data_IF_628170144334
#
_entry.id   IF_628170144334
#
_cell.length_a   1.000
_cell.length_b   1.000
_cell.length_c   1.000
_cell.angle_alpha   90.00
_cell.angle_beta   90.00
_cell.angle_gamma   90.00
#
_symmetry.space_group_name_H-M   'P 1'
#
loop_
_entity.id
_entity.type
_entity.pdbx_description
1 polymer ?
#
# COMPACT_ATOMS: atom_id res chain seq x y z
N UNK A 1 18.00 -19.42 16.22
CA UNK A 1 17.00 -18.31 15.08
C UNK A 1 15.51 -18.55 15.20
N UNK A 2 14.97 -16.69 15.21
CA UNK A 2 13.53 -17.36 15.30
C UNK A 2 13.21 -17.29 13.92
N UNK A 3 11.71 -18.23 14.05
CA UNK A 3 11.49 -18.24 12.71
C UNK A 3 10.74 -17.48 12.07
N UNK A 4 10.98 -17.42 10.65
CA UNK A 4 10.12 -16.50 9.98
C UNK A 4 8.72 -16.12 10.16
N UNK A 5 8.48 -14.92 10.70
CA UNK A 5 6.98 -14.03 11.10
C UNK A 5 6.46 -14.80 9.45
N UNK A 6 5.28 -14.97 10.01
CA UNK A 6 4.24 -15.94 8.63
C UNK A 6 4.30 -17.13 8.43
N UNK A 7 5.07 -18.01 8.80
CA UNK A 7 4.56 -19.23 8.46
C UNK A 7 3.91 -19.68 9.30
N UNK A 8 3.49 -19.45 11.00
CA UNK A 8 2.52 -19.51 11.79
C UNK A 8 1.25 -19.55 11.83
N UNK A 9 0.80 -19.49 10.98
CA UNK A 9 -0.95 -18.97 10.56
C UNK A 9 -1.43 -20.34 10.44
N UNK A 10 -2.56 -21.05 11.20
CA UNK A 10 -2.95 -22.37 10.70
C UNK A 10 -4.69 -21.90 9.96
N UNK A 11 -4.56 -20.46 9.77
CA UNK A 11 -5.82 -20.45 8.43
C UNK A 11 -5.21 -20.93 7.45
N UNK A 12 -4.19 -20.59 7.20
CA UNK A 12 -3.58 -20.85 5.85
C UNK A 12 -3.72 -22.27 5.43
N UNK A 13 -3.43 -22.97 6.34
CA UNK A 13 -3.77 -24.45 6.09
C UNK A 13 -5.00 -24.80 5.54
N UNK A 14 -5.87 -24.14 5.80
CA UNK A 14 -7.04 -24.47 5.13
C UNK A 14 -7.57 -24.00 3.78
N UNK A 15 -6.80 -23.10 3.05
CA UNK A 15 -6.57 -22.63 2.13
C UNK A 15 -6.02 -23.54 0.75
N UNK A 16 -6.19 -23.45 0.04
CA UNK A 16 -5.34 -23.79 -1.51
C UNK A 16 -4.18 -22.54 -1.57
N UNK A 17 -3.31 -23.11 -2.46
CA UNK A 17 -2.49 -22.75 -2.88
C UNK A 17 -2.30 -21.13 -4.19
N UNK A 18 -4.10 -21.52 -4.85
CA UNK A 18 -4.55 -20.98 -5.29
C UNK A 18 -5.24 -19.46 -4.80
N UNK A 19 -5.95 -19.81 -3.74
CA UNK A 19 -6.53 -18.96 -2.84
C UNK A 19 -5.25 -18.51 -1.48
N UNK A 20 -4.25 -18.71 -1.45
CA UNK A 20 -2.72 -18.07 -0.57
C UNK A 20 -2.37 -17.28 -1.92
N UNK A 21 -2.41 -17.73 -3.23
CA UNK A 21 -1.84 -16.49 -4.10
C UNK A 21 -2.69 -15.30 -4.51
N UNK A 22 -3.89 -15.70 -4.32
CA UNK A 22 -5.17 -14.75 -4.62
C UNK A 22 -4.75 -13.46 -3.27
N UNK A 23 -4.80 -14.28 -2.09
CA UNK A 23 -4.20 -13.10 -1.15
C UNK A 23 -3.27 -12.43 -0.94
N UNK A 24 -2.05 -12.40 -2.01
CA UNK A 24 -0.70 -12.10 -2.17
C UNK A 24 -0.91 -10.74 -3.45
N UNK A 25 -2.37 -11.02 -4.02
CA UNK A 25 -2.57 -9.84 -5.55
C UNK A 25 -4.40 -9.01 -4.66
N UNK A 26 -3.91 -7.91 -4.94
CA UNK A 26 -5.02 -6.73 -4.82
C UNK A 26 -6.07 -6.88 -5.27
N UNK A 27 -7.21 -6.46 -5.04
CA UNK A 27 -8.39 -6.54 -5.71
C UNK A 27 -9.19 -5.54 -7.10
N UNK A 28 -7.75 -5.04 -7.04
CA UNK A 28 -7.96 -4.14 -8.27
C UNK A 28 -8.96 -2.37 -7.60
N UNK A 29 -8.58 -1.14 -8.67
CA UNK A 29 -8.77 -0.27 -8.53
C UNK A 29 -10.09 -0.25 -8.10
N UNK A 30 -11.21 -0.87 -8.54
CA UNK A 30 -12.63 -0.45 -8.72
C UNK A 30 -13.34 -1.02 -7.27
N UNK A 31 -12.61 -1.62 -6.57
CA UNK A 31 -13.22 -2.22 -4.95
C UNK A 31 -13.51 -3.44 -5.62
N UNK A 32 -13.80 -4.64 -4.58
CA UNK A 32 -14.71 -6.03 -4.81
C UNK A 32 -15.70 -5.60 -4.28
N UNK A 33 -17.13 -6.52 -5.18
CA UNK A 33 -18.35 -6.13 -4.97
C UNK A 33 -18.65 -5.76 -3.27
N UNK A 34 -17.55 -6.11 -2.77
CA UNK A 34 -18.66 -6.15 -0.76
C UNK A 34 -17.64 -4.95 0.29
N UNK A 35 -16.70 -4.22 -0.04
CA UNK A 35 -16.21 -3.18 0.54
C UNK A 35 -15.90 -2.32 -0.22
N UNK A 36 -15.88 -1.09 -0.54
CA UNK A 36 -15.61 0.00 -1.42
C UNK A 36 -15.98 1.06 -1.07
N UNK A 37 -14.64 1.94 -0.86
CA UNK A 37 -15.33 3.57 -0.42
C UNK A 37 -14.62 4.45 -2.23
N UNK A 38 -15.44 4.82 -2.20
CA UNK A 38 -15.59 4.94 -4.01
C UNK A 38 -14.43 6.42 -3.85
N UNK A 39 -13.09 5.76 -4.90
CA UNK A 39 -11.86 7.03 -4.89
C UNK A 39 -10.70 6.13 -4.36
N UNK A 40 -10.89 5.29 -3.44
CA UNK A 40 -9.94 4.64 -2.91
C UNK A 40 -9.43 4.39 -3.85
N UNK A 41 -7.22 4.06 -3.43
CA UNK A 41 -6.53 3.42 -4.17
C UNK A 41 -6.81 2.33 -4.76
N UNK A 42 -7.17 0.97 -3.90
CA UNK A 42 -7.58 -0.06 -4.01
C UNK A 42 -7.62 -0.65 -2.71
N UNK A 43 -8.24 -2.12 -3.10
CA UNK A 43 -8.68 -3.56 -1.63
C UNK A 43 -7.48 -4.47 -1.94
N UNK A 44 -7.39 -4.76 -0.73
CA UNK A 44 -6.73 -6.46 -0.95
C UNK A 44 -7.98 -7.45 -1.62
N UNK A 45 -7.73 -8.55 -1.76
CA UNK A 45 -8.41 -9.00 -2.36
C UNK A 45 -9.63 -9.27 -2.07
N UNK A 46 -11.15 -9.53 -2.74
CA UNK A 46 -12.57 -9.64 -2.16
C UNK A 46 -12.51 -11.31 -2.20
N UNK A 47 -11.70 -12.21 -3.31
CA UNK A 47 -12.02 -13.62 -3.27
C UNK A 47 -12.25 -14.63 -2.30
N UNK A 48 -12.08 -14.01 -1.10
CA UNK A 48 -12.33 -14.57 0.32
C UNK A 48 -13.27 -14.89 1.09
N UNK A 49 -13.92 -14.14 0.56
CA UNK A 49 -15.59 -13.32 1.48
C UNK A 49 -16.18 -14.67 1.99
N UNK A 50 -16.47 -15.60 1.43
CA UNK A 50 -16.72 -16.39 1.61
C UNK A 50 -16.11 -17.46 2.71
N UNK A 51 -14.88 -17.04 2.60
CA UNK A 51 -14.00 -17.96 3.77
C UNK A 51 -14.17 -16.94 4.60
N UNK A 52 -14.68 -15.62 4.86
CA UNK A 52 -14.16 -15.18 6.32
C UNK A 52 -13.31 -14.17 6.31
N UNK A 53 -13.08 -14.91 5.41
CA UNK A 53 -11.47 -13.29 4.82
C UNK A 53 -12.12 -12.30 4.27
N UNK A 54 -11.95 -10.87 4.83
CA UNK A 54 -12.69 -9.67 4.53
C UNK A 54 -11.18 -8.93 3.45
N UNK A 55 -12.04 -8.18 2.57
CA UNK A 55 -10.93 -7.06 2.00
C UNK A 55 -10.83 -5.89 2.86
N UNK A 56 -9.68 -5.19 2.38
CA UNK A 56 -9.86 -3.82 3.24
C UNK A 56 -9.35 -2.86 2.25
N UNK A 57 -9.21 -1.64 3.17
CA UNK A 57 -9.10 -0.23 1.77
C UNK A 57 -7.88 0.57 1.75
N UNK A 58 -7.36 0.34 1.00
CA UNK A 58 -6.30 1.28 0.93
C UNK A 58 -6.46 2.79 -0.09
N UNK A 59 -6.50 4.22 1.16
CA UNK A 59 -6.61 5.11 0.51
C UNK A 59 -5.28 5.97 0.13
N UNK A 60 -4.77 6.90 -1.11
CA UNK A 60 -4.12 7.57 -1.45
C UNK A 60 -3.69 8.88 -0.76
N UNK A 61 -3.22 9.67 -0.89
CA UNK A 61 -2.61 11.20 -0.57
C UNK A 61 -2.38 11.52 0.50
N UNK A 62 -0.37 11.71 0.32
CA UNK A 62 -0.09 12.27 1.56
C UNK A 62 0.18 13.23 1.59
N UNK A 63 -1.14 14.04 1.49
CA UNK A 63 -1.51 15.41 1.76
C UNK A 63 -3.16 15.30 2.97
N UNK A 64 -3.38 13.92 2.99
CA UNK A 64 -4.44 14.14 3.39
C UNK A 64 -5.61 13.26 2.58
N UNK A 65 -6.94 11.81 2.93
CA UNK A 65 -7.01 11.25 2.27
C UNK A 65 -7.56 11.62 0.77
N UNK A 66 -6.91 10.94 -0.18
CA UNK A 66 -7.62 11.18 -1.73
C UNK A 66 -8.87 10.08 -2.08
N UNK A 67 -10.69 10.80 -1.77
CA UNK A 67 -11.04 10.02 -1.90
C UNK A 67 -12.20 10.66 -2.71
N UNK A 68 -13.25 10.34 -3.55
CA UNK A 68 -14.07 10.29 -4.36
C UNK A 68 -14.77 11.35 -3.63
N UNK A 69 -14.79 12.82 -3.76
CA UNK A 69 -16.15 14.18 -3.28
C UNK A 69 -17.35 13.80 -3.67
N UNK A 70 -17.65 13.10 -4.67
CA UNK A 70 -19.19 12.95 -5.08
C UNK A 70 -18.90 11.28 -5.90
N UNK A 71 -20.52 10.92 -5.03
CA UNK A 71 -20.87 9.13 -5.59
C UNK A 71 -22.13 9.63 -5.63
N UNK A 72 -22.43 8.33 -6.39
CA UNK A 72 -23.96 8.18 -6.29
C UNK A 72 -24.19 7.06 -5.84
N UNK A 73 -25.16 6.64 -5.20
CA UNK A 73 -26.11 5.38 -4.89
C UNK A 73 -27.26 5.04 -5.90
N UNK A 74 -26.82 4.38 -6.95
CA UNK A 74 -28.05 3.69 -7.66
C UNK A 74 -28.89 2.82 -6.98
N UNK A 75 -29.75 2.72 -7.49
CA UNK A 75 -30.86 1.72 -7.15
C UNK A 75 -30.87 0.68 -6.89
N UNK A 76 -29.85 -0.33 -7.16
CA UNK A 76 -29.29 -1.27 -6.74
C UNK A 76 -28.40 -1.37 -5.27
N UNK A 77 -28.08 0.03 -4.57
CA UNK A 77 -27.78 0.01 -3.39
C UNK A 77 -26.02 0.38 -4.11
N UNK A 78 -25.74 -0.25 -4.90
CA UNK A 78 -24.05 0.50 -5.27
C UNK A 78 -23.83 1.62 -5.41
N UNK A 79 -22.61 1.94 -4.70
CA UNK A 79 -21.87 3.07 -4.52
C UNK A 79 -21.02 3.82 -5.80
N UNK A 80 -21.34 4.25 -6.74
CA UNK A 80 -20.52 4.55 -8.30
C UNK A 80 -20.36 5.77 -7.97
N UNK A 81 -18.41 6.02 -8.29
CA UNK A 81 -17.84 7.03 -8.44
C UNK A 81 -18.49 8.09 -9.62
N UNK A 82 -18.30 9.32 -9.52
CA UNK A 82 -18.80 10.26 -10.46
C UNK A 82 -17.70 10.90 -11.46
N UNK A 83 -16.79 10.20 -11.29
CA UNK A 83 -15.48 10.29 -11.78
C UNK A 83 -14.20 9.15 -11.35
N UNK A 84 -13.55 8.99 -12.51
CA UNK A 84 -12.53 7.93 -11.50
C UNK A 84 -11.36 9.09 -10.94
N UNK A 85 -10.86 8.17 -9.95
CA UNK A 85 -9.56 8.82 -9.15
C UNK A 85 -8.44 9.22 -10.08
N UNK A 86 -8.20 8.51 -11.08
CA UNK A 86 -7.20 8.91 -12.12
C UNK A 86 -7.76 9.63 -13.44
N UNK A 87 -7.42 10.60 -13.47
CA UNK A 87 -7.64 11.66 -14.50
C UNK A 87 -7.85 11.66 -15.69
N UNK A 88 -6.80 10.82 -16.32
CA UNK A 88 -6.32 10.57 -17.40
C UNK A 88 -7.54 8.82 -17.48
N UNK A 89 -7.94 8.29 -17.10
CA UNK A 89 -9.21 7.39 -17.14
C UNK A 89 -10.34 7.93 -17.25
N UNK A 90 -10.66 8.98 -16.86
CA UNK A 90 -11.69 10.06 -17.30
C UNK A 90 -11.99 10.36 -18.98
N UNK A 91 -10.57 10.02 -19.74
CA UNK A 91 -10.78 10.28 -21.36
C UNK A 91 -10.88 8.96 -21.87
N UNK A 92 -11.59 8.04 -21.16
CA UNK A 92 -12.10 6.87 -21.71
C UNK A 92 -13.37 7.25 -22.49
N UNK A 93 -13.91 5.90 -23.40
CA UNK A 93 -14.91 6.15 -24.23
C UNK A 93 -15.89 6.06 -23.46
N UNK A 94 -17.44 7.36 -23.30
CA UNK A 94 -18.28 7.09 -22.58
C UNK A 94 -18.85 6.01 -22.60
N UNK A 95 -19.31 4.95 -23.19
CA UNK A 95 -19.66 3.54 -23.27
C UNK A 95 -19.07 2.72 -22.43
N UNK A 96 -17.55 2.70 -22.02
CA UNK A 96 -16.88 2.29 -21.02
C UNK A 96 -17.08 2.86 -19.90
N UNK A 97 -16.94 4.58 -19.10
CA UNK A 97 -17.44 4.87 -18.40
C UNK A 97 -18.38 4.86 -17.72
N UNK A 98 -20.10 4.68 -18.28
CA UNK A 98 -21.16 4.56 -17.83
C UNK A 98 -20.85 3.08 -17.05
N UNK A 99 -20.50 2.16 -17.26
CA UNK A 99 -20.47 0.76 -16.31
C UNK A 99 -19.35 0.95 -14.92
N UNK A 100 -18.30 2.06 -14.99
CA UNK A 100 -17.75 2.12 -13.40
C UNK A 100 -18.28 3.58 -13.00
N UNK A 101 -18.85 4.65 -13.54
CA UNK A 101 -19.08 5.81 -12.98
C UNK A 101 -20.63 5.99 -13.18
N UNK A 102 -21.58 6.66 -12.14
CA UNK A 102 -22.60 7.24 -12.44
C UNK A 102 -23.05 8.50 -12.39
N UNK A 103 -23.72 9.17 -13.39
CA UNK A 103 -24.11 10.78 -13.11
C UNK A 103 -25.41 10.86 -11.50
N UNK A 104 -25.68 11.91 -11.98
CA UNK A 104 -26.80 12.38 -10.91
C UNK A 104 -28.15 11.52 -11.35
N UNK A 105 -28.51 11.63 -12.45
CA UNK A 105 -29.63 10.60 -13.20
C UNK A 105 -29.70 9.06 -12.34
N UNK A 106 -28.84 9.13 -12.14
CA UNK A 106 -29.14 7.10 -11.96
C UNK A 106 -29.45 6.42 -10.21
N UNK A 107 -29.33 8.01 -9.61
CA UNK A 107 -29.49 7.86 -8.32
C UNK A 107 -28.85 8.75 -7.26
N UNK A 108 -29.26 8.60 -6.13
CA UNK A 108 -29.04 9.94 -4.50
C UNK A 108 -27.33 9.84 -4.53
N UNK A 109 -27.07 11.61 -5.25
CA UNK A 109 -25.58 11.75 -4.49
C UNK A 109 -25.19 11.75 -3.20
N UNK A 110 -24.38 11.38 -2.95
CA UNK A 110 -23.31 11.12 -1.96
C UNK A 110 -22.06 11.97 -1.54
N UNK A 111 -21.73 12.82 -0.76
CA UNK A 111 -20.63 13.19 -0.36
C UNK A 111 -19.34 12.99 0.58
N UNK A 112 -18.11 12.60 0.14
CA UNK A 112 -16.88 11.93 1.21
C UNK A 112 -16.11 13.69 0.64
N UNK A 113 -16.20 13.79 2.14
CA UNK A 113 -14.91 15.24 2.31
C UNK A 113 -14.12 15.09 3.21
N UNK A 114 -12.88 14.56 2.93
CA UNK A 114 -11.50 14.60 3.83
C UNK A 114 -10.58 15.73 3.25
N UNK A 115 -10.20 15.65 4.85
CA UNK A 115 -9.28 17.33 4.84
C UNK A 115 -7.76 17.38 3.69
N UNK A 116 -7.67 18.40 3.31
CA UNK A 116 -6.47 18.87 2.71
C UNK A 116 -5.96 19.01 3.44
N UNK A 117 -4.77 18.28 4.11
CA UNK A 117 -3.56 18.87 5.18
C UNK A 117 -2.29 20.02 4.11
N UNK A 118 -1.91 20.47 5.00
CA UNK A 118 -0.12 20.95 3.81
C UNK A 118 0.36 19.47 3.75
N UNK A 119 1.00 19.77 2.72
CA UNK A 119 2.12 18.73 2.04
C UNK A 119 3.35 18.88 3.26
N UNK A 120 3.93 17.37 2.84
CA UNK A 120 5.14 17.23 3.76
C UNK A 120 6.19 17.95 3.63
N UNK A 121 6.06 18.88 2.94
CA UNK A 121 7.41 19.82 2.77
C UNK A 121 7.12 20.87 3.32
N UNK A 122 5.52 21.50 4.13
CA UNK A 122 5.19 22.66 4.84
C UNK A 122 5.33 21.83 5.81
N UNK A 123 4.65 21.05 6.37
CA UNK A 123 4.63 20.35 7.55
C UNK A 123 5.98 20.36 8.31
N UNK A 124 7.36 20.05 7.13
CA UNK A 124 8.81 19.35 7.55
C UNK A 124 9.11 21.05 8.01
N UNK A 125 8.84 22.49 7.35
CA UNK A 125 9.08 23.47 8.11
C UNK A 125 8.55 24.03 9.41
N UNK A 126 7.80 23.54 10.16
CA UNK A 126 7.50 23.45 11.52
C UNK A 126 8.83 23.36 12.57
N UNK A 127 9.25 21.96 12.14
CA UNK A 127 10.24 21.19 13.09
C UNK A 127 9.74 20.97 14.24
N UNK A 128 8.35 20.41 14.19
CA UNK A 128 7.43 20.27 14.90
C UNK A 128 6.97 18.97 15.48
N UNK A 129 7.67 17.73 15.62
CA UNK A 129 7.24 16.71 16.16
C UNK A 129 5.53 16.07 16.74
N UNK A 130 5.80 16.78 17.49
CA UNK A 130 4.29 16.61 18.49
C UNK A 130 2.94 17.22 17.54
N UNK A 131 3.35 18.65 16.36
CA UNK A 131 2.16 18.66 15.39
C UNK A 131 2.07 17.59 14.63
N UNK A 132 3.11 17.01 13.79
CA UNK A 132 3.07 16.14 12.70
C UNK A 132 2.41 14.86 13.60
N UNK A 133 2.10 14.08 14.78
CA UNK A 133 1.85 13.41 15.01
C UNK A 133 0.04 13.61 15.80
N UNK A 134 -0.23 15.02 16.04
CA UNK A 134 -1.46 15.34 15.75
C UNK A 134 -2.61 15.45 14.29
N UNK A 135 -1.30 15.91 13.55
CA UNK A 135 -1.84 15.78 12.05
C UNK A 135 -2.52 14.18 12.09
N UNK A 136 -1.58 13.76 12.40
CA UNK A 136 -1.39 12.27 12.14
C UNK A 136 -2.51 11.43 12.59
N UNK A 137 -3.30 11.60 14.15
CA UNK A 137 -4.25 11.41 14.58
C UNK A 137 -5.10 12.16 13.78
N UNK A 138 -5.80 12.99 13.43
CA UNK A 138 -6.60 13.83 12.39
C UNK A 138 -6.70 12.93 11.13
N UNK A 139 -5.45 12.30 10.40
CA UNK A 139 -6.24 11.62 9.63
C UNK A 139 -6.66 9.95 9.70
N UNK A 140 -5.91 9.45 11.02
CA UNK A 140 -6.39 8.50 11.41
C UNK A 140 -8.00 8.29 11.63
N UNK A 141 -8.56 9.56 12.56
CA UNK A 141 -10.04 9.94 12.50
C UNK A 141 -10.40 9.95 11.27
N UNK A 142 -10.68 10.41 9.98
CA UNK A 142 -11.00 10.49 9.25
C UNK A 142 -10.93 9.21 8.60
N UNK A 143 -9.78 8.24 8.50
CA UNK A 143 -9.68 7.04 8.01
C UNK A 143 -11.14 5.98 8.61
N UNK A 144 -10.69 6.17 9.95
CA UNK A 144 -11.93 5.50 11.23
C UNK A 144 -13.38 5.89 10.57
N UNK A 145 -13.53 6.65 9.99
CA UNK A 145 -14.93 7.44 9.62
C UNK A 145 -14.77 6.63 7.83
N UNK A 146 -14.24 6.51 7.55
CA UNK A 146 -14.13 6.38 5.71
C UNK A 146 -14.12 4.95 6.06
N UNK A 147 -13.86 4.04 6.58
CA UNK A 147 -13.24 2.84 6.92
C UNK A 147 -12.01 2.30 6.03
N UNK A 148 -11.08 3.35 5.93
CA UNK A 148 -10.25 2.95 5.38
C UNK A 148 -9.20 2.34 6.14
N UNK A 149 -8.36 1.14 6.06
CA UNK A 149 -7.60 0.37 6.75
C UNK A 149 -5.91 0.60 6.74
N UNK A 150 -6.02 1.02 5.54
CA UNK A 150 -4.34 1.75 5.13
C UNK A 150 -4.23 2.67 4.66
N UNK A 151 -3.48 4.06 4.87
CA UNK A 151 -2.92 5.10 4.38
C UNK A 151 -1.89 5.34 3.64
N UNK A 152 -1.91 5.61 2.21
CA UNK A 152 -0.59 5.23 1.43
C UNK A 152 0.07 6.54 1.88
N UNK A 153 0.83 6.59 2.79
CA UNK A 153 1.79 7.98 3.05
C UNK A 153 2.10 7.77 4.71
N UNK A 154 3.22 8.64 5.02
CA UNK A 154 3.63 9.59 4.30
C UNK A 154 4.46 9.08 3.36
N UNK A 155 4.71 9.90 2.34
CA UNK A 155 6.52 9.86 1.74
C UNK A 155 7.51 10.52 2.37
N UNK A 156 8.40 9.43 2.08
CA UNK A 156 9.80 10.12 2.50
C UNK A 156 10.83 9.82 1.92
N UNK A 157 11.16 9.58 1.01
CA UNK A 157 12.35 9.88 0.03
C UNK A 157 12.93 11.22 -0.22
N UNK A 158 14.01 11.37 -0.06
CA UNK A 158 14.74 12.71 -0.11
C UNK A 158 14.66 13.61 -1.11
N UNK A 159 14.59 15.12 -0.88
CA UNK A 159 15.09 15.74 -2.16
C UNK A 159 16.13 16.14 -2.58
N UNK A 160 16.34 15.38 -3.40
CA UNK A 160 17.85 14.94 -4.38
C UNK A 160 17.70 16.21 -4.83
N UNK A 161 16.97 16.23 -6.05
CA UNK A 161 16.73 17.11 -6.94
C UNK A 161 15.39 17.86 -7.07
N UNK A 162 15.46 19.73 -6.74
CA UNK A 162 14.21 20.17 -6.75
C UNK A 162 13.13 20.32 -7.63
N UNK A 163 13.78 19.69 -8.77
CA UNK A 163 12.97 19.27 -10.18
C UNK A 163 12.24 18.02 -10.12
N UNK A 164 12.06 17.50 -9.29
CA UNK A 164 11.77 16.21 -9.03
C UNK A 164 9.99 16.53 -8.59
N UNK A 165 9.28 15.74 -9.33
CA UNK A 165 7.39 16.08 -9.87
C UNK A 165 7.04 15.77 -8.24
N UNK A 166 7.53 15.09 -7.47
CA UNK A 166 7.16 14.33 -6.05
C UNK A 166 7.99 15.08 -4.60
N UNK A 167 8.64 16.25 -5.35
CA UNK A 167 9.09 16.64 -3.57
C UNK A 167 8.18 17.21 -2.81
N UNK A 168 7.10 17.92 -3.19
CA UNK A 168 6.16 18.45 -2.83
C UNK A 168 5.24 17.43 -1.27
N UNK A 169 5.40 16.37 -1.66
CA UNK A 169 4.97 15.02 -0.98
C UNK A 169 6.10 14.49 0.07
N UNK A 170 7.15 14.74 -0.07
CA UNK A 170 8.52 14.31 0.93
C UNK A 170 9.17 15.81 1.64
N UNK A 171 9.60 15.20 2.73
CA UNK A 171 9.75 16.34 3.90
C UNK A 171 11.05 17.09 3.75
N UNK A 172 12.09 16.60 3.13
CA UNK A 172 13.52 17.12 3.02
C UNK A 172 14.09 16.34 2.48
N UNK A 173 15.37 17.02 2.61
CA UNK A 173 16.64 16.33 1.68
C UNK A 173 17.55 15.93 2.88
N UNK A 174 17.19 16.33 4.46
CA UNK A 174 17.93 15.44 5.46
C UNK A 174 16.67 14.05 6.14
N UNK A 175 17.63 12.64 5.77
CA UNK A 175 17.23 11.60 6.11
C UNK A 175 17.02 11.64 8.04
N UNK A 176 17.64 12.58 8.60
CA UNK A 176 17.18 12.02 9.87
C UNK A 176 16.04 13.05 10.49
N UNK A 177 15.31 14.27 9.34
CA UNK A 177 14.37 15.25 9.85
C UNK A 177 13.02 14.30 9.21
N UNK A 178 13.76 13.82 7.97
CA UNK A 178 11.96 12.96 7.54
C UNK A 178 11.88 11.80 7.67
N UNK A 179 12.88 10.56 8.33
CA UNK A 179 12.82 9.79 9.01
C UNK A 179 12.02 10.06 10.90
N UNK A 180 12.18 11.46 11.43
CA UNK A 180 11.91 12.03 12.79
C UNK A 180 10.36 12.10 12.27
N UNK A 181 10.05 12.76 11.47
CA UNK A 181 8.58 12.99 10.78
C UNK A 181 7.89 12.22 10.48
N UNK A 182 8.14 11.35 9.69
CA UNK A 182 7.11 10.31 9.06
C UNK A 182 6.81 9.19 10.15
N UNK A 183 8.35 9.57 11.58
CA UNK A 183 7.76 8.36 12.61
C UNK A 183 6.39 8.85 13.65
N UNK A 184 6.83 10.38 13.96
CA UNK A 184 5.66 10.59 14.74
C UNK A 184 4.28 10.66 13.93
N UNK A 185 4.45 10.89 12.31
CA UNK A 185 3.23 10.99 11.43
C UNK A 185 2.18 9.73 12.00
N UNK A 186 3.38 8.46 11.65
CA UNK A 186 2.82 7.09 12.05
C UNK A 186 2.30 6.91 13.23
N UNK A 187 2.45 7.44 14.44
CA UNK A 187 2.42 7.32 16.07
C UNK A 187 0.80 7.61 16.38
N UNK A 188 1.18 8.87 15.68
CA UNK A 188 -0.49 9.97 14.94
C UNK A 188 -1.38 8.99 14.61
N UNK A 189 -1.51 8.49 13.15
CA UNK A 189 -2.29 7.77 12.52
C UNK A 189 -2.66 6.42 13.07
N UNK A 190 -1.33 5.65 13.52
CA UNK A 190 -1.82 4.61 14.61
C UNK A 190 -1.98 4.19 15.50
N UNK A 191 -2.25 5.69 16.69
CA UNK A 191 -2.99 5.68 17.69
C UNK A 191 -4.62 5.68 17.76
N UNK A 192 -5.12 5.70 16.05
CA UNK A 192 -6.60 5.18 16.34
C UNK A 192 -6.69 3.76 15.71
N UNK A 193 -7.16 2.54 16.75
CA UNK A 193 -7.10 1.17 16.50
C UNK A 193 -7.56 0.68 14.87
N UNK A 194 -6.97 0.28 14.20
CA UNK A 194 -7.35 -0.75 12.91
C UNK A 194 -6.83 -0.01 11.63
N UNK A 195 -6.06 1.45 12.13
CA UNK A 195 -5.73 2.23 11.37
C UNK A 195 -4.19 1.99 11.10
N UNK A 196 -3.53 2.33 9.79
CA UNK A 196 -2.34 1.91 9.55
C UNK A 196 -1.68 2.88 8.72
N UNK A 197 0.07 2.98 8.22
CA UNK A 197 0.26 3.96 7.79
C UNK A 197 1.03 3.02 6.72
N UNK A 198 1.53 3.26 6.03
CA UNK A 198 2.35 2.79 4.65
C UNK A 198 3.37 3.86 4.05
N UNK A 199 4.44 3.85 4.86
CA UNK A 199 5.22 4.69 4.31
C UNK A 199 5.96 4.52 3.05
N UNK A 200 6.56 5.62 2.13
CA UNK A 200 6.70 4.85 0.86
C UNK A 200 7.90 5.98 0.21
N UNK A 201 8.63 5.94 -0.70
CA UNK A 201 8.31 4.76 -1.55
C UNK A 201 10.15 3.98 -1.40
N UNK A 202 10.01 3.02 -1.15
CA UNK A 202 11.03 2.05 -0.72
C UNK A 202 11.27 1.46 -1.81
N UNK A 203 12.99 1.83 -2.03
CA UNK A 203 13.78 3.07 -1.69
C UNK A 203 14.27 3.88 -2.91
N UNK A 204 14.91 5.07 -2.98
CA UNK A 204 15.50 5.66 -3.42
C UNK A 204 14.69 6.26 -4.94
N UNK A 205 13.57 6.96 -4.67
CA UNK A 205 12.86 7.17 -5.82
C UNK A 205 12.70 8.92 -5.88
N UNK A 206 13.61 9.20 -6.15
CA UNK A 206 14.17 10.73 -6.01
C UNK A 206 14.19 11.42 -7.59
N UNK A 207 13.44 10.92 -8.45
CA UNK A 207 12.79 11.56 -9.49
C UNK A 207 11.62 10.92 -10.22
N UNK A 208 10.80 11.51 -10.84
CA UNK A 208 9.86 11.01 -11.77
C UNK A 208 9.74 10.55 -14.16
N UNK A 209 10.66 11.52 -13.87
CA UNK A 209 11.22 10.88 -15.20
C UNK A 209 11.40 9.61 -15.83
N UNK A 210 10.45 8.81 -16.42
CA UNK A 210 11.21 7.45 -16.94
C UNK A 210 11.07 6.70 -15.64
N UNK A 211 10.02 6.95 -14.62
CA UNK A 211 10.15 6.25 -13.37
C UNK A 211 10.15 4.77 -12.78
N UNK A 212 9.17 4.16 -13.72
CA UNK A 212 9.59 2.81 -13.92
C UNK A 212 10.45 2.22 -14.94
N UNK A 213 11.67 2.78 -15.36
CA UNK A 213 12.91 1.76 -16.20
C UNK A 213 14.18 3.05 -15.29
N UNK A 214 13.88 3.76 -14.12
CA UNK A 214 15.01 4.47 -14.12
C UNK A 214 15.84 3.57 -12.88
N UNK A 215 16.84 3.59 -13.33
CA UNK A 215 17.80 3.11 -12.48
C UNK A 215 18.42 3.38 -10.98
N UNK A 216 18.49 3.50 -9.92
CA UNK A 216 19.43 4.19 -8.99
C UNK A 216 20.55 3.61 -8.55
N UNK A 217 21.96 4.34 -9.47
CA UNK A 217 22.86 3.65 -8.74
C UNK A 217 23.93 3.96 -8.05
N UNK A 218 24.17 3.35 -7.18
CA UNK A 218 24.69 4.15 -5.77
C UNK A 218 25.38 2.88 -5.15
N UNK A 219 26.51 3.55 -4.06
CA UNK A 219 27.08 2.37 -3.50
C UNK A 219 26.83 2.07 -2.14
N UNK A 220 26.91 1.06 -1.34
CA UNK A 220 26.19 0.75 -0.07
C UNK A 220 26.32 1.28 1.19
N UNK A 221 27.47 2.08 1.24
CA UNK A 221 26.95 3.22 2.40
C UNK A 221 26.49 4.37 2.19
N UNK A 222 26.37 5.25 0.95
CA UNK A 222 25.36 6.25 0.17
C UNK A 222 23.94 5.55 0.89
N UNK A 223 23.72 4.52 -0.06
CA UNK A 223 22.42 3.94 0.16
C UNK A 223 21.96 3.58 1.82
N UNK A 224 22.70 3.41 2.96
CA UNK A 224 22.36 3.28 3.96
C UNK A 224 22.29 4.46 4.63
N UNK A 225 23.11 5.20 4.90
CA UNK A 225 23.25 6.56 5.60
C UNK A 225 22.85 7.80 5.39
N UNK A 226 22.18 7.71 3.88
CA UNK A 226 21.21 8.44 3.05
C UNK A 226 19.82 8.04 2.90
N UNK A 227 19.69 7.16 2.08
CA UNK A 227 18.40 6.88 1.21
C UNK A 227 17.27 5.86 2.37
N UNK A 228 18.15 5.23 2.92
CA UNK A 228 17.31 4.34 3.70
C UNK A 228 17.29 4.94 4.76
N UNK A 229 17.95 5.86 5.85
CA UNK A 229 18.40 6.15 6.83
C UNK A 229 17.09 6.42 7.42
N UNK A 230 16.42 7.47 6.97
CA UNK A 230 14.62 8.24 7.11
C UNK A 230 14.42 7.32 7.18
N UNK A 231 13.67 5.45 6.60
CA UNK A 231 13.09 4.47 6.48
C UNK A 231 13.38 3.92 7.58
N UNK A 232 14.68 3.94 7.65
CA UNK A 232 14.90 2.81 9.47
C UNK A 232 14.56 3.57 10.17
N UNK A 233 14.47 5.31 10.47
CA UNK A 233 13.90 6.01 11.21
C UNK A 233 12.50 5.84 11.99
N UNK A 234 11.63 5.48 11.05
CA UNK A 234 10.31 5.25 10.58
C UNK A 234 10.21 4.03 10.82
N UNK A 235 10.56 2.65 10.49
CA UNK A 235 10.41 1.85 10.73
C UNK A 235 10.72 1.38 12.54
N UNK A 236 11.98 2.08 12.91
CA UNK A 236 12.19 1.61 14.26
C UNK A 236 11.38 2.66 15.15
N UNK A 237 11.14 3.62 15.08
CA UNK A 237 10.66 4.76 15.77
C UNK A 237 9.12 4.65 15.78
N UNK A 238 8.40 4.61 14.66
CA UNK A 238 6.78 4.77 14.15
C UNK A 238 6.15 3.53 14.05
N UNK A 239 6.96 2.28 13.07
CA UNK A 239 6.58 1.02 13.71
C UNK A 239 5.29 0.89 12.46
N UNK A 240 5.73 1.48 11.06
CA UNK A 240 4.25 1.63 9.95
C UNK A 240 3.38 0.17 9.93
N UNK A 241 2.38 0.25 9.43
CA UNK A 241 1.58 -1.06 9.83
C UNK A 241 2.23 -1.88 7.80
N UNK A 242 2.30 -0.81 7.09
CA UNK A 242 2.83 -0.93 5.55
C UNK A 242 4.36 -0.70 5.32
N UNK A 243 5.02 -0.77 4.54
CA UNK A 243 5.78 -0.38 3.57
C UNK A 243 5.47 -0.77 2.03
N UNK A 244 5.53 0.90 1.19
CA UNK A 244 5.60 0.45 -0.23
C UNK A 244 6.97 0.48 -1.25
N UNK A 245 7.43 -0.47 -1.68
CA UNK A 245 8.23 -0.40 -3.09
C UNK A 245 7.71 -0.03 -3.79
N UNK A 246 9.17 0.79 -4.62
CA UNK A 246 9.50 2.10 -5.10
C UNK A 246 9.14 1.37 -6.82
N UNK A 247 8.88 2.28 -8.06
CA UNK A 247 8.89 1.71 -9.15
C UNK A 247 10.48 1.58 -9.78
N UNK A 248 11.69 2.23 -9.23
CA UNK A 248 12.72 2.42 -9.96
C UNK A 248 13.29 1.01 -9.58
N UNK A 249 13.90 0.83 -10.70
CA UNK A 249 15.38 -0.04 -10.33
C UNK A 249 16.46 0.26 -8.87
N UNK A 250 17.55 -0.30 -8.17
CA UNK A 250 18.15 -0.22 -7.53
C UNK A 250 19.41 -0.45 -8.31
N UNK A 251 20.58 -0.26 -8.50
CA UNK A 251 21.74 -1.26 -8.66
C UNK A 251 21.25 -2.40 -9.59
N UNK A 252 20.22 -2.10 -10.63
CA UNK A 252 19.80 -3.21 -11.58
C UNK A 252 19.04 -4.21 -11.44
N UNK A 253 17.88 -3.61 -9.66
CA UNK A 253 17.02 -4.46 -9.46
C UNK A 253 15.98 -4.07 -9.08
N UNK A 254 14.96 -4.41 -9.81
CA UNK A 254 13.64 -3.81 -9.15
C UNK A 254 13.16 -3.65 -7.80
N UNK A 255 13.11 -2.60 -7.13
CA UNK A 255 13.20 -2.78 -5.24
C UNK A 255 12.17 -3.67 -5.26
N UNK A 256 11.10 -3.77 -5.40
CA UNK A 256 9.94 -4.59 -5.12
C UNK A 256 10.51 -6.51 -5.65
N UNK A 257 11.65 -6.50 -6.23
CA UNK A 257 12.16 -7.81 -6.48
C UNK A 257 13.38 -8.01 -5.59
N UNK A 258 13.71 -6.82 -4.80
CA UNK A 258 15.32 -7.14 -4.15
C UNK A 258 14.89 -7.69 -3.10
N UNK A 259 15.63 -8.96 -2.78
CA UNK A 259 15.60 -9.89 -1.38
C UNK A 259 16.27 -8.95 -0.65
N UNK A 260 17.66 -8.59 -0.73
CA UNK A 260 18.45 -7.91 -0.02
C UNK A 260 17.74 -6.54 1.10
N UNK A 261 17.39 -5.84 -0.14
CA UNK A 261 16.34 -4.23 0.56
C UNK A 261 15.34 -5.05 1.58
N UNK A 262 14.17 -6.13 0.85
CA UNK A 262 13.07 -6.03 1.74
C UNK A 262 13.10 -7.22 2.37
N UNK A 263 14.08 -8.36 2.45
CA UNK A 263 14.08 -9.34 3.41
C UNK A 263 15.43 -9.16 4.48
N UNK A 264 16.71 -9.05 3.80
CA UNK A 264 17.77 -8.71 4.70
C UNK A 264 17.47 -7.57 5.26
N UNK A 265 17.62 -6.36 4.87
CA UNK A 265 17.91 -5.18 5.29
C UNK A 265 16.33 -4.86 6.12
N UNK A 266 15.41 -4.88 5.49
CA UNK A 266 13.87 -3.82 6.04
C UNK A 266 13.23 -5.41 7.48
N UNK A 267 13.40 -6.18 6.85
CA UNK A 267 12.62 -7.18 8.06
C UNK A 267 14.07 -7.71 9.09
N UNK A 268 15.08 -8.31 8.58
CA UNK A 268 15.96 -8.83 9.21
C UNK A 268 16.88 -7.82 10.05
N UNK A 269 17.57 -7.31 9.69
CA UNK A 269 17.92 -5.83 10.46
C UNK A 269 16.96 -5.05 11.36
N UNK A 270 15.92 -4.18 10.79
CA UNK A 270 15.17 -3.50 11.65
C UNK A 270 13.93 -4.22 12.02
N UNK A 271 13.79 -5.29 11.97
CA UNK A 271 13.03 -6.01 12.34
C UNK A 271 11.29 -5.76 12.13
N UNK A 272 11.21 -4.94 10.66
CA UNK A 272 9.59 -4.98 10.34
C UNK A 272 8.80 -5.82 10.29
N UNK A 273 7.34 -6.17 10.64
CA UNK A 273 6.83 -6.89 10.80
C UNK A 273 5.43 -6.80 10.17
N UNK A 274 5.40 -5.57 10.02
CA UNK A 274 4.37 -5.28 8.82
C UNK A 274 4.29 -6.02 7.12
N UNK A 275 2.89 -5.19 6.62
CA UNK A 275 2.96 -5.66 5.29
C UNK A 275 4.30 -4.96 4.07
N UNK A 276 4.33 -5.71 3.47
CA UNK A 276 4.97 -4.72 2.01
C UNK A 276 4.07 -5.24 0.95
N UNK A 277 3.87 -4.10 0.16
CA UNK A 277 3.41 -3.73 -0.96
C UNK A 277 4.01 -3.44 -1.96
N UNK A 278 3.64 -3.54 -3.64
CA UNK A 278 4.43 -3.11 -4.50
C UNK A 278 3.66 -1.61 -4.85
N UNK A 279 4.52 -0.61 -5.09
CA UNK A 279 3.69 0.48 -6.13
C UNK A 279 2.95 0.22 -6.99
N UNK A 280 1.57 1.00 -7.65
CA UNK A 280 0.92 0.32 -8.43
C UNK A 280 1.27 0.21 -9.79
N UNK A 281 0.90 -1.02 -10.47
CA UNK A 281 0.89 -1.32 -11.95
C UNK A 281 2.65 -0.99 -12.03
N UNK A 282 3.57 -1.28 -11.46
CA UNK A 282 4.83 -1.83 -11.13
C UNK A 282 5.00 -3.66 -11.83
N UNK A 283 4.40 -4.49 -11.99
CA UNK A 283 4.24 -5.68 -12.10
C UNK A 283 3.55 -5.99 -13.77
N UNK A 284 4.56 -7.05 -14.51
CA UNK A 284 4.02 -6.76 -15.79
C UNK A 284 4.87 -7.07 -16.75
N UNK A 285 4.88 -6.68 -18.44
CA UNK A 285 5.37 -7.40 -19.52
C UNK A 285 6.01 -6.08 -19.38
N UNK A 286 7.55 -6.66 -19.55
CA UNK A 286 8.52 -5.04 -19.49
C UNK A 286 8.96 -4.33 -17.99
N UNK A 287 8.49 -5.02 -17.29
CA UNK A 287 8.44 -4.68 -15.61
C UNK A 287 8.85 -5.79 -14.67
N UNK A 288 8.49 -5.57 -13.23
CA UNK A 288 8.86 -6.47 -12.55
C UNK A 288 8.03 -7.76 -12.91
N UNK A 289 8.20 -8.81 -12.24
CA UNK A 289 7.26 -10.39 -12.13
C UNK A 289 7.18 -10.03 -10.73
N UNK A 290 5.60 -10.56 -10.36
CA UNK A 290 4.97 -10.58 -9.35
C UNK A 290 5.41 -11.96 -8.61
N UNK A 291 6.13 -12.93 -9.08
CA UNK A 291 6.38 -14.14 -8.60
C UNK A 291 7.84 -13.91 -7.85
N UNK A 292 8.77 -12.90 -8.54
CA UNK A 292 10.15 -12.66 -7.84
C UNK A 292 10.10 -11.81 -7.03
N UNK A 293 8.79 -10.56 -7.01
CA UNK A 293 8.24 -9.42 -5.86
C UNK A 293 8.37 -10.63 -4.80
N UNK A 294 7.24 -11.58 -4.68
CA UNK A 294 6.85 -12.65 -3.66
C UNK A 294 7.75 -12.89 -2.94
N UNK A 295 9.31 -13.73 -4.06
CA UNK A 295 10.06 -14.27 -3.38
C UNK A 295 11.19 -13.32 -2.63
N UNK A 296 11.21 -12.41 -2.91
CA UNK A 296 11.90 -11.44 -2.46
C UNK A 296 11.41 -10.58 -1.57
N UNK A 297 10.29 -10.98 -1.07
CA UNK A 297 9.46 -10.61 0.59
C UNK A 297 8.39 -9.34 0.43
N UNK A 298 8.00 -8.77 -0.96
CA UNK A 298 6.88 -8.61 -1.26
C UNK A 298 5.78 -9.05 -1.30
N UNK A 299 5.08 -8.76 -0.49
CA UNK A 299 3.84 -9.61 0.33
C UNK A 299 2.47 -9.34 -0.75
N UNK A 300 2.09 -8.25 -1.25
CA UNK A 300 1.15 -7.73 -1.82
C UNK A 300 1.52 -6.88 -3.26
N UNK A 301 0.78 -7.39 -4.12
CA UNK A 301 1.06 -6.90 -5.41
C UNK A 301 -0.22 -6.10 -5.64
N UNK A 302 0.27 -4.43 -5.97
CA UNK A 302 -1.24 -3.58 -6.32
C UNK A 302 -1.06 -3.00 -7.75
N UNK A 303 -2.21 -2.81 -7.87
CA UNK A 303 -3.47 -2.51 -7.57
C UNK A 303 -4.49 -4.72 -7.66
N UNK A 304 -3.38 -5.16 -8.34
CA UNK A 304 -3.74 -6.66 -8.40
C UNK A 304 -4.73 -6.62 -9.63
N UNK A 305 -4.93 -7.37 -10.48
CA UNK A 305 -5.38 -8.45 -11.43
C UNK A 305 -5.51 -10.13 -11.74
N UNK A 306 -6.15 -10.28 -12.74
CA UNK A 306 -6.48 -11.53 -13.32
C UNK A 306 -4.91 -12.47 -13.64
N UNK A 307 -4.10 -11.44 -13.95
CA UNK A 307 -2.65 -12.30 -15.03
C UNK A 307 -1.82 -12.56 -13.76
N UNK A 308 -2.20 -11.73 -12.79
CA UNK A 308 -0.94 -11.96 -11.81
C UNK A 308 -0.94 -13.33 -10.89
N UNK A 309 -2.12 -13.47 -10.50
CA UNK A 309 -2.20 -15.08 -9.38
C UNK A 309 -1.81 -16.29 -10.66
N UNK A 310 -2.02 -16.42 -11.91
CA UNK A 310 -1.84 -16.83 -12.96
C UNK A 310 -0.41 -16.90 -13.05
N UNK A 311 0.01 -15.87 -12.81
CA UNK A 311 1.62 -16.02 -13.17
C UNK A 311 2.44 -16.25 -12.09
N UNK A 312 2.02 -16.29 -10.38
CA UNK A 312 2.68 -16.91 -9.33
C UNK A 312 2.42 -18.43 -9.30
N UNK A 313 0.86 -18.67 -9.73
CA UNK A 313 0.76 -20.39 -10.22
C UNK A 313 1.73 -21.01 -10.73
N UNK A 314 2.05 -20.48 -11.77
CA UNK A 314 2.92 -21.27 -13.21
C UNK A 314 4.32 -20.90 -12.31
N UNK A 315 4.63 -20.03 -11.98
CA UNK A 315 6.06 -20.14 -11.53
C UNK A 315 6.42 -20.89 -10.35
N UNK A 316 5.31 -21.37 -9.17
CA UNK A 316 5.75 -22.15 -8.44
C UNK A 316 5.32 -23.93 -9.30
N UNK A 317 4.75 -23.45 -9.90
CA UNK A 317 4.91 -24.86 -11.10
C UNK A 317 6.08 -25.30 -11.78
N UNK A 318 6.78 -23.96 -12.05
CA UNK A 318 8.07 -24.58 -12.82
C UNK A 318 9.23 -24.46 -11.98
N UNK A 319 8.73 -24.49 -10.75
CA UNK A 319 10.31 -24.58 -9.61
C UNK A 319 10.57 -22.97 -9.48
N UNK A 320 10.36 -22.06 -10.72
CA UNK A 320 11.06 -20.43 -10.05
C UNK A 320 10.52 -20.13 -8.79
N UNK A 321 9.98 -20.25 -8.06
CA UNK A 321 9.39 -19.59 -6.91
C UNK A 321 8.92 -21.08 -6.09
N UNK A 322 9.64 -20.64 -4.80
CA UNK A 322 9.03 -21.91 -3.83
C UNK A 322 7.04 -21.65 -3.19
N UNK A 323 6.28 -22.88 -2.86
CA UNK A 323 5.27 -23.05 -2.40
C UNK A 323 5.30 -21.53 -1.21
N UNK A 324 6.07 -21.92 -0.63
CA UNK A 324 6.56 -21.51 0.87
C UNK A 324 6.84 -19.77 0.85
N UNK A 325 7.22 -19.20 -0.76
CA UNK A 325 6.81 -17.89 -0.45
C UNK A 325 5.53 -17.47 -0.94
N UNK A 326 5.18 -18.11 -1.58
CA UNK A 326 3.43 -17.49 -1.51
C UNK A 326 2.56 -17.73 -0.04
N UNK A 327 2.90 -18.51 1.14
CA UNK A 327 2.49 -19.11 1.94
C UNK A 327 3.05 -17.83 2.78
N UNK A 328 4.16 -17.60 2.91
CA UNK A 328 5.04 -16.60 3.72
C UNK A 328 4.22 -15.01 3.19
N UNK A 329 4.41 -14.59 1.82
CA UNK A 329 3.49 -13.65 1.57
C UNK A 329 2.28 -13.48 2.27
N UNK A 330 0.94 -14.60 1.82
CA UNK A 330 -0.42 -14.58 1.85
C UNK A 330 -0.29 -14.48 3.54
N UNK A 331 0.39 -15.00 4.66
CA UNK A 331 0.61 -15.00 5.64
C UNK A 331 0.67 -13.55 6.83
N UNK A 332 1.69 -12.86 5.75
CA UNK A 332 1.87 -11.35 6.27
C UNK A 332 0.52 -10.73 5.90
N UNK A 333 -0.19 -10.61 4.82
CA UNK A 333 -1.75 -9.65 4.25
C UNK A 333 -2.55 -10.91 5.27
N UNK A 334 -2.40 -11.38 5.62
CA UNK A 334 -4.04 -11.98 6.30
C UNK A 334 -3.43 -11.44 7.64
N UNK A 335 -2.35 -11.49 8.31
CA UNK A 335 -1.89 -10.67 9.46
C UNK A 335 -2.19 -9.29 9.58
N UNK A 336 -1.88 -8.71 8.83
CA UNK A 336 -2.29 -7.31 8.37
C UNK A 336 -3.79 -6.99 8.70
N UNK A 337 -4.60 -7.81 7.77
CA UNK A 337 -5.74 -7.48 7.26
C UNK A 337 -6.62 -8.06 9.13
N UNK A 338 -6.33 -8.97 9.92
CA UNK A 338 -6.86 -9.21 11.29
C UNK A 338 -6.43 -7.90 12.39
N UNK A 339 -5.39 -7.29 11.87
CA UNK A 339 -5.04 -5.44 12.73
C UNK A 339 -6.06 -4.75 12.75
N UNK A 340 -6.95 -4.63 11.56
CA UNK A 340 -7.49 -3.68 10.81
C UNK A 340 -8.77 -4.10 11.79
N UNK A 341 -9.87 -2.66 11.40
CA UNK A 341 -10.95 -2.46 12.06
C UNK A 341 -11.98 -3.11 11.54
N UNK A 342 -11.47 -3.32 10.43
CA UNK A 342 -12.77 -4.47 9.29
C UNK A 342 -12.72 -5.59 10.04
N UNK A 343 -11.15 -6.54 10.51
CA UNK A 343 -11.78 -7.79 11.17
C UNK A 343 -12.55 -8.05 12.10
N UNK A 344 -12.32 -6.64 12.96
CA UNK A 344 -13.54 -6.85 14.09
C UNK A 344 -15.23 -6.75 13.75
N UNK A 345 -15.32 -5.72 12.55
CA UNK A 345 -16.33 -5.57 11.80
C UNK A 345 -16.92 -7.35 11.31
N UNK A 346 -16.41 -7.96 10.91
CA UNK A 346 -16.41 -9.08 10.52
C UNK A 346 -16.62 -10.31 11.62
N UNK A 347 -16.69 -10.03 12.65
CA UNK A 347 -16.64 -10.90 13.60
C UNK A 347 -15.30 -11.59 14.14
N UNK A 348 -14.12 -10.98 14.16
CA UNK A 348 -13.17 -12.08 13.99
C UNK A 348 -12.80 -13.19 13.12
N UNK A 349 -12.09 -13.97 13.08
CA UNK A 349 -11.65 -14.48 11.73
C UNK A 349 -11.95 -16.56 12.43
N UNK A 350 -12.87 -16.37 13.53
CA UNK A 350 -13.56 -17.16 14.11
C UNK A 350 -14.23 -18.30 13.53
N UNK A 351 -14.77 -18.38 11.77
CA UNK A 351 -15.49 -19.70 11.60
C UNK A 351 -14.57 -19.92 9.72
N UNK A 352 -13.00 -20.17 10.63
CA UNK A 352 -12.80 -21.41 9.21
C UNK A 352 -12.77 -22.72 10.06
N UNK A 353 -14.26 -22.65 9.49
CA UNK A 353 -14.58 -24.32 9.83
C UNK A 353 -14.93 -24.79 8.67
#
# INVERSE_FOLDING_TARGET
MRKPAGLDCPELDALSLREQAALTVGGGLAGGKHYNAPGCAGTTTGALLKRGIPNVLLADGPAGLRLQKRSVVVKSGAVMPMELPMAQLNHLPKFLLCFITADESRGRVVYQFATAFPVALALAQTWNTDLLEQVGQAVGREMRLYGVSYWLGPGLNLHRNPLCGRSFEYFSEDPLLSGLFAAALTRGVQSIPGCFVTIKHFACNNQETERTHTDAILGERALRELYLRGFEIAVREGRPGAVMSSYNRLNGIYTCEDRDLLTHILRGEWGFDGLVMTDWMITGKGLADPSRALAAGNDLIMPGGFGEVRTILRAVKSGRIRAEDVRRCAGNVLRGIRRTAMAERFGGFCKLR
#
